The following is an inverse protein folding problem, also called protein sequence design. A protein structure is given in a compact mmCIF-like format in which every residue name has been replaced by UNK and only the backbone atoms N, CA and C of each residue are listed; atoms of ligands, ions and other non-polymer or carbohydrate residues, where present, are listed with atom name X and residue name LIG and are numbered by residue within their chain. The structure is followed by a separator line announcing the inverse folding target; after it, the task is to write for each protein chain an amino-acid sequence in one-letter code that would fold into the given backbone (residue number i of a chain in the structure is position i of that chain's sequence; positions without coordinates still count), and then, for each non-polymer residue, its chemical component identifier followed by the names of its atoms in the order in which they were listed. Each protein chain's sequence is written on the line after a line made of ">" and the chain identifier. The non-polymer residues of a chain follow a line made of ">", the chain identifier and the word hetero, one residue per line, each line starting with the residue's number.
data_IF_300340109828
#
_entry.id   IF_300340109828
#
_cell.length_a   1.000
_cell.length_b   1.000
_cell.length_c   1.000
_cell.angle_alpha   90.00
_cell.angle_beta   90.00
_cell.angle_gamma   90.00
#
_symmetry.space_group_name_H-M   'P 1'
#
loop_
_entity.id
_entity.type
_entity.pdbx_description
1 polymer ?
#
# COMPACT_ATOMS: atom_id res chain seq x y z
N UNK A 1 16.03 14.93 17.69
CA UNK A 1 14.80 14.29 16.78
C UNK A 1 15.06 13.25 16.53
N UNK A 2 13.72 12.00 16.24
CA UNK A 2 14.13 10.70 15.88
C UNK A 2 13.92 11.02 14.43
N UNK A 3 15.39 10.96 14.08
CA UNK A 3 15.68 10.26 12.57
C UNK A 3 14.34 9.59 11.71
N UNK A 4 14.20 8.73 12.53
CA UNK A 4 12.91 7.64 12.50
C UNK A 4 11.84 8.28 11.93
N UNK A 5 11.19 9.58 12.30
CA UNK A 5 10.06 10.03 11.69
C UNK A 5 9.53 10.71 10.27
N UNK A 6 11.21 11.57 10.23
CA UNK A 6 11.29 11.78 8.88
C UNK A 6 11.65 10.99 7.53
N UNK A 7 12.31 9.71 7.94
CA UNK A 7 12.20 8.59 6.97
C UNK A 7 11.03 8.01 7.05
N UNK A 8 10.47 7.70 8.07
CA UNK A 8 8.89 7.04 8.11
C UNK A 8 7.75 7.86 7.25
N UNK A 9 8.02 9.29 7.42
CA UNK A 9 7.00 10.37 6.98
C UNK A 9 6.87 10.44 5.57
N UNK A 10 8.64 10.08 5.44
CA UNK A 10 9.10 10.41 3.92
C UNK A 10 8.73 8.98 2.84
N UNK A 11 8.50 7.43 3.52
CA UNK A 11 7.73 6.74 3.00
C UNK A 11 6.32 6.93 3.48
N UNK A 12 5.88 6.67 4.06
CA UNK A 12 4.12 7.37 4.30
C UNK A 12 4.23 8.39 2.80
N UNK A 13 4.61 9.10 2.96
CA UNK A 13 4.30 10.53 1.53
C UNK A 13 5.06 9.41 0.30
N UNK A 14 5.81 8.81 0.28
CA UNK A 14 6.42 7.92 -1.04
C UNK A 14 5.41 7.01 -0.94
N UNK A 15 3.90 6.34 -0.06
CA UNK A 15 3.25 5.32 -0.17
C UNK A 15 1.91 6.20 -1.23
N UNK A 16 1.83 7.25 -0.50
CA UNK A 16 0.66 8.36 -0.91
C UNK A 16 1.04 9.27 -2.40
N UNK A 17 3.02 8.92 -2.47
CA UNK A 17 2.85 9.28 -4.28
C UNK A 17 2.72 8.48 -5.01
N UNK A 18 2.45 7.08 -5.12
CA UNK A 18 2.19 5.99 -5.84
C UNK A 18 0.37 5.91 -6.26
N UNK A 19 0.16 6.37 -5.04
CA UNK A 19 -1.65 6.31 -4.82
C UNK A 19 -2.16 7.17 -6.16
N UNK A 20 -1.86 8.37 -6.33
CA UNK A 20 -2.29 9.41 -7.40
C UNK A 20 -1.83 8.90 -8.70
N UNK A 21 -0.38 8.40 -8.98
CA UNK A 21 0.23 8.02 -10.14
C UNK A 21 -0.65 7.10 -11.04
N UNK A 22 -1.29 6.41 -10.15
CA UNK A 22 -2.09 4.73 -10.57
C UNK A 22 -3.21 5.23 -10.20
N UNK A 23 -4.10 5.75 -9.09
CA UNK A 23 -5.38 6.03 -9.02
C UNK A 23 -6.18 7.01 -10.27
N UNK A 24 -5.06 7.41 -10.16
CA UNK A 24 -5.50 8.68 -12.02
C UNK A 24 -5.60 7.83 -13.47
N UNK A 25 -5.27 6.53 -13.27
CA UNK A 25 -5.55 5.91 -14.26
C UNK A 25 -7.41 5.68 -14.48
N UNK A 26 -7.86 6.09 -14.95
CA UNK A 26 -9.28 5.94 -15.41
C UNK A 26 -9.27 4.80 -16.21
N UNK A 27 -10.28 3.68 -15.26
CA UNK A 27 -10.77 2.45 -15.50
C UNK A 27 -11.50 2.72 -17.03
N UNK A 28 -10.43 2.46 -18.11
CA UNK A 28 -11.78 1.86 -19.09
C UNK A 28 -11.40 0.31 -19.09
N UNK A 29 -12.72 -0.05 -18.82
CA UNK A 29 -13.25 -1.25 -18.88
C UNK A 29 -13.07 -1.70 -19.98
N UNK A 30 -11.97 -2.97 -20.43
CA UNK A 30 -11.67 -3.75 -21.67
C UNK A 30 -11.07 -3.35 -22.58
N UNK A 31 -10.78 -2.09 -22.50
CA UNK A 31 -10.16 -1.27 -23.93
C UNK A 31 -8.60 -1.58 -23.52
N UNK A 32 -7.75 -1.56 -24.26
CA UNK A 32 -6.39 -1.80 -24.10
C UNK A 32 -5.79 -0.19 -24.41
N UNK A 33 -6.71 0.63 -23.92
CA UNK A 33 -5.71 1.90 -24.03
C UNK A 33 -5.14 2.18 -22.43
N UNK A 34 -3.75 3.30 -22.92
CA UNK A 34 -2.86 3.07 -22.18
C UNK A 34 -2.93 4.77 -21.54
N UNK A 35 -3.09 4.95 -20.18
CA UNK A 35 -3.09 6.19 -19.82
C UNK A 35 -1.77 6.39 -19.22
N UNK A 36 -1.41 7.70 -20.24
CA UNK A 36 0.64 8.41 -20.05
C UNK A 36 0.30 9.47 -19.12
N UNK A 37 0.86 8.97 -18.22
CA UNK A 37 1.21 10.76 -17.15
C UNK A 37 2.38 10.82 -17.66
N UNK A 38 3.10 12.41 -18.02
CA UNK A 38 4.31 13.21 -18.08
C UNK A 38 3.82 13.98 -16.79
N UNK A 39 4.79 13.88 -15.73
CA UNK A 39 4.92 14.13 -14.78
C UNK A 39 5.89 14.92 -13.75
N UNK A 40 5.63 14.96 -12.59
CA UNK A 40 6.17 15.40 -11.94
C UNK A 40 5.85 15.68 -10.04
N UNK A 41 6.78 15.13 -9.49
CA UNK A 41 6.54 14.92 -8.23
C UNK A 41 7.74 15.76 -7.41
N UNK A 42 7.55 16.52 -6.30
CA UNK A 42 7.93 16.48 -5.53
C UNK A 42 7.49 16.81 -4.07
N UNK A 43 8.63 16.44 -3.06
CA UNK A 43 8.47 16.58 -1.85
C UNK A 43 8.79 18.19 -0.92
N UNK A 44 7.87 18.77 -0.64
CA UNK A 44 8.64 19.98 0.55
C UNK A 44 8.24 19.69 1.99
N UNK A 45 8.84 20.44 2.51
CA UNK A 45 9.02 20.48 3.86
C UNK A 45 8.32 21.90 4.17
N UNK A 46 7.85 22.37 5.85
CA UNK A 46 7.45 23.60 6.11
C UNK A 46 8.27 23.65 7.75
N UNK A 47 9.55 24.20 7.73
CA UNK A 47 10.10 23.86 9.18
C UNK A 47 8.63 24.54 10.20
N UNK A 48 8.27 25.57 10.66
CA UNK A 48 7.75 26.41 10.72
C UNK A 48 6.27 25.87 11.42
N UNK A 49 5.90 24.65 10.73
CA UNK A 49 4.81 23.55 10.79
C UNK A 49 5.06 22.39 12.77
N UNK A 50 6.82 22.80 12.98
CA UNK A 50 6.87 21.96 13.96
C UNK A 50 6.91 23.06 15.15
N UNK A 51 7.20 22.19 16.85
CA UNK A 51 7.33 23.47 17.58
C UNK A 51 8.02 23.78 17.83
N UNK A 52 8.38 24.57 18.76
CA UNK A 52 8.94 25.56 19.10
C UNK A 52 10.63 24.55 19.70
N UNK A 53 11.79 25.15 18.84
CA UNK A 53 13.34 24.29 19.15
C UNK A 53 13.10 23.00 18.30
N UNK A 54 12.58 22.61 17.30
CA UNK A 54 12.56 21.62 16.58
C UNK A 54 13.00 22.15 15.12
N UNK A 55 13.28 23.33 15.06
CA UNK A 55 13.29 24.24 13.65
C UNK A 55 14.70 24.27 12.99
N UNK A 56 15.56 24.63 13.29
CA UNK A 56 16.81 24.83 12.84
C UNK A 56 17.44 23.31 11.70
N UNK A 57 17.24 22.19 12.24
CA UNK A 57 17.40 21.06 11.38
C UNK A 57 16.35 20.87 10.11
N UNK A 58 15.35 21.23 10.44
CA UNK A 58 14.30 21.48 9.44
C UNK A 58 13.83 22.14 8.45
N UNK A 59 15.02 23.38 9.23
CA UNK A 59 14.76 24.38 7.00
C UNK A 59 15.94 24.06 6.33
N UNK A 60 16.80 23.34 6.80
CA UNK A 60 17.70 22.95 6.13
C UNK A 60 17.18 21.74 5.58
N UNK A 61 16.62 20.79 6.02
CA UNK A 61 15.71 19.84 5.44
C UNK A 61 14.76 19.85 3.77
N UNK A 62 13.92 21.29 4.52
CA UNK A 62 13.44 21.91 3.63
C UNK A 62 14.31 22.49 2.77
N UNK A 63 14.98 23.43 2.71
CA UNK A 63 15.76 23.63 1.77
C UNK A 63 16.10 22.53 0.53
N UNK A 64 16.38 21.27 1.29
CA UNK A 64 16.88 20.70 0.47
C UNK A 64 16.24 19.92 -0.30
N UNK A 65 14.94 19.47 0.59
CA UNK A 65 14.13 18.78 -0.65
C UNK A 65 13.95 19.50 -1.77
N UNK A 66 13.70 20.95 -1.66
CA UNK A 66 13.25 21.86 -2.64
C UNK A 66 14.50 21.82 -3.81
N UNK A 67 15.25 21.49 -4.01
CA UNK A 67 15.95 20.88 -4.97
C UNK A 67 15.66 19.57 -5.64
N UNK A 68 15.20 18.33 -5.15
CA UNK A 68 15.24 17.16 -5.63
C UNK A 68 13.47 16.81 -5.74
N UNK A 69 13.58 16.21 -7.30
CA UNK A 69 12.30 16.11 -7.94
C UNK A 69 12.19 14.71 -8.59
N UNK A 70 11.13 13.71 -8.44
CA UNK A 70 11.03 12.99 -9.71
C UNK A 70 10.27 13.29 -10.88
N UNK A 71 11.09 13.05 -11.99
CA UNK A 71 9.93 13.63 -12.76
C UNK A 71 10.58 12.41 -13.93
N UNK A 72 9.57 11.93 -15.51
CA UNK A 72 9.49 11.17 -16.01
C UNK A 72 7.98 11.32 -16.86
N UNK A 73 7.91 10.04 -17.11
CA UNK A 73 6.76 9.47 -18.09
C UNK A 73 5.90 8.31 -17.61
N UNK A 74 4.66 8.46 -16.71
CA UNK A 74 4.06 6.67 -16.26
C UNK A 74 3.27 6.12 -17.69
N UNK A 75 3.41 4.85 -18.13
CA UNK A 75 2.45 4.78 -19.10
C UNK A 75 1.54 3.69 -18.12
N UNK A 76 0.11 3.34 -17.74
CA UNK A 76 -0.77 2.59 -17.13
C UNK A 76 -1.38 1.87 -17.91
N UNK A 77 -1.79 1.05 -17.90
CA UNK A 77 -2.95 -0.17 -18.66
C UNK A 77 -3.41 -1.35 -17.55
N UNK A 78 -4.96 -1.43 -17.44
CA UNK A 78 -5.21 -2.52 -16.65
C UNK A 78 -4.94 -1.78 -15.05
N UNK A 79 -4.95 -0.85 -14.55
CA UNK A 79 -4.49 -0.83 -13.22
C UNK A 79 -5.58 -0.78 -11.72
N UNK A 80 -4.80 -1.75 -11.13
CA UNK A 80 -5.80 -2.53 -10.02
C UNK A 80 -6.33 -3.47 -10.93
N UNK A 81 -6.16 -3.56 -11.77
CA UNK A 81 -6.51 -5.30 -12.26
C UNK A 81 -5.78 -6.13 -12.49
N UNK A 82 -6.08 -7.95 -12.56
CA UNK A 82 -5.19 -8.98 -13.43
C UNK A 82 -4.59 -8.40 -14.13
N UNK A 83 -3.31 -8.46 -14.43
CA UNK A 83 -2.49 -8.15 -15.62
C UNK A 83 -2.35 -6.66 -15.68
N UNK A 84 -2.50 -5.85 -14.68
CA UNK A 84 -1.71 -4.41 -14.88
C UNK A 84 -0.12 -4.91 -15.54
N UNK A 85 -0.26 -3.49 -16.22
CA UNK A 85 1.36 -3.06 -16.66
C UNK A 85 1.28 -1.45 -16.30
N UNK A 86 2.91 -1.41 -15.94
CA UNK A 86 3.16 0.34 -15.23
C UNK A 86 4.42 0.32 -15.88
N UNK A 87 4.81 1.02 -17.02
CA UNK A 87 6.00 1.60 -17.81
C UNK A 87 6.20 2.47 -16.94
N UNK A 88 7.50 2.91 -16.13
CA UNK A 88 8.14 3.96 -15.83
C UNK A 88 9.70 4.89 -16.36
N UNK A 89 9.66 5.90 -17.26
CA UNK A 89 10.89 6.21 -17.79
C UNK A 89 11.69 7.43 -17.35
N UNK A 90 12.37 7.63 -16.71
CA UNK A 90 12.07 8.89 -15.90
C UNK A 90 13.58 8.85 -15.17
N UNK A 91 13.61 9.60 -14.12
CA UNK A 91 15.14 10.18 -12.92
C UNK A 91 14.95 10.82 -12.01
N UNK A 92 15.42 10.92 -11.01
CA UNK A 92 15.48 12.11 -9.66
C UNK A 92 16.60 13.42 -10.19
N UNK A 93 16.29 14.36 -10.24
CA UNK A 93 16.36 15.43 -10.34
C UNK A 93 16.82 15.85 -8.91
N UNK A 94 17.96 16.73 -9.62
CA UNK A 94 18.52 17.70 -8.74
C UNK A 94 18.65 18.98 -9.44
N UNK A 95 18.51 20.21 -8.60
CA UNK A 95 18.30 21.75 -9.14
C UNK A 95 17.96 21.34 -10.57
N UNK A 96 17.14 21.08 -11.24
CA UNK A 96 16.40 21.06 -12.55
C UNK A 96 17.30 20.07 -13.78
N UNK A 97 18.52 19.23 -13.17
CA UNK A 97 19.35 18.60 -13.89
C UNK A 97 19.06 17.38 -13.52
N UNK A 98 19.14 16.31 -14.32
CA UNK A 98 18.17 14.99 -14.10
C UNK A 98 19.81 14.13 -13.46
N UNK A 99 19.89 13.38 -12.53
CA UNK A 99 20.90 12.89 -11.89
C UNK A 99 21.32 11.70 -12.07
N UNK A 100 19.70 10.92 -11.40
CA UNK A 100 19.77 9.45 -11.43
C UNK A 100 18.37 9.18 -12.26
N UNK A 101 18.84 8.45 -13.46
CA UNK A 101 17.73 8.12 -14.62
C UNK A 101 17.76 6.89 -14.39
N UNK A 102 16.65 6.43 -14.39
CA UNK A 102 16.06 4.88 -14.25
C UNK A 102 14.78 4.87 -15.06
N UNK A 103 14.67 3.36 -15.36
CA UNK A 103 13.40 2.87 -15.79
C UNK A 103 12.69 1.87 -15.30
N UNK A 104 11.23 1.56 -14.61
CA UNK A 104 10.21 0.87 -14.23
C UNK A 104 9.69 -0.11 -15.10
N UNK A 105 9.80 -0.82 -14.83
CA UNK A 105 8.91 -1.90 -15.85
C UNK A 105 8.29 -2.99 -15.63
N UNK A 106 6.76 -2.90 -15.02
CA UNK A 106 5.97 -3.91 -13.91
C UNK A 106 4.81 -4.42 -15.17
N UNK A 107 4.69 -6.00 -15.44
CA UNK A 107 3.93 -6.86 -15.77
C UNK A 107 3.69 -7.76 -15.43
N UNK A 108 2.65 -8.41 -15.35
CA UNK A 108 2.12 -9.69 -14.44
C UNK A 108 2.88 -9.83 -13.48
N UNK A 109 3.45 -10.78 -12.66
CA UNK A 109 4.13 -10.74 -11.74
C UNK A 109 5.68 -10.99 -11.36
N UNK A 110 6.22 -9.53 -12.73
CA UNK A 110 7.58 -9.21 -12.67
C UNK A 110 7.61 -7.92 -12.53
N UNK A 111 8.90 -7.76 -12.23
CA UNK A 111 8.93 -5.95 -11.59
C UNK A 111 10.73 -5.54 -12.36
N UNK A 112 11.01 -4.87 -13.15
CA UNK A 112 12.48 -4.58 -13.47
C UNK A 112 12.62 -2.95 -13.60
N UNK A 113 13.44 -3.10 -13.03
CA UNK A 113 14.01 -1.72 -12.77
C UNK A 113 15.48 -1.63 -13.11
N UNK A 114 15.76 -0.58 -14.76
CA UNK A 114 17.45 -0.82 -14.74
C UNK A 114 17.88 1.19 -14.95
N UNK A 115 18.81 0.73 -14.34
CA UNK A 115 19.58 2.56 -14.10
C UNK A 115 21.22 2.22 -14.52
N UNK A 116 21.75 3.04 -15.09
CA UNK A 116 23.25 3.04 -14.84
C UNK A 116 23.85 3.07 -13.89
N UNK A 117 23.30 3.43 -12.64
CA UNK A 117 23.66 3.38 -11.21
C UNK A 117 24.01 1.41 -11.03
N UNK A 118 22.87 0.86 -12.15
CA UNK A 118 22.99 -0.61 -11.80
C UNK A 118 24.02 -1.31 -12.58
N UNK A 119 25.18 -0.47 -12.70
CA UNK A 119 26.74 -0.84 -13.49
C UNK A 119 26.16 -1.52 -15.08
N UNK A 120 25.15 -0.83 -15.92
CA UNK A 120 24.44 -1.30 -16.85
C UNK A 120 23.68 -2.36 -17.30
N UNK A 121 23.24 -3.23 -15.84
CA UNK A 121 22.18 -4.14 -15.74
C UNK A 121 21.00 -3.99 -15.46
N UNK A 122 19.97 -4.87 -15.37
CA UNK A 122 18.45 -4.84 -15.05
C UNK A 122 18.52 -5.45 -13.75
N UNK A 123 18.10 -5.06 -12.80
CA UNK A 123 17.31 -6.07 -11.77
C UNK A 123 15.63 -6.41 -11.97
N UNK A 124 15.69 -7.72 -11.72
CA UNK A 124 14.39 -8.43 -12.24
C UNK A 124 13.91 -9.29 -10.73
N UNK A 125 12.64 -8.64 -10.25
CA UNK A 125 11.94 -9.48 -8.95
C UNK A 125 10.47 -10.04 -9.33
N UNK A 126 10.35 -11.47 -8.93
CA UNK A 126 9.11 -12.04 -9.06
C UNK A 126 8.36 -11.60 -7.57
N UNK A 127 6.90 -11.40 -8.01
CA UNK A 127 6.40 -11.35 -6.95
C UNK A 127 6.68 -11.66 -5.53
N UNK A 128 6.28 -12.75 -4.90
CA UNK A 128 7.18 -12.63 -3.66
C UNK A 128 8.66 -12.34 -2.94
N UNK A 129 9.70 -12.71 -3.99
CA UNK A 129 10.76 -12.39 -3.59
C UNK A 129 10.83 -10.66 -3.68
N UNK A 130 9.76 -9.83 -4.32
CA UNK A 130 9.65 -8.13 -4.09
C UNK A 130 9.06 -8.08 -2.94
N UNK A 131 7.79 -8.72 -2.23
CA UNK A 131 7.34 -8.57 -0.84
C UNK A 131 8.90 -8.87 -0.02
N UNK A 132 9.27 -10.02 0.14
CA UNK A 132 10.64 -10.72 1.11
C UNK A 132 11.65 -9.38 0.62
N UNK A 133 12.24 -8.77 -0.30
CA UNK A 133 12.56 -7.71 -0.49
C UNK A 133 12.47 -6.40 0.39
N UNK A 134 11.05 -5.91 -0.11
CA UNK A 134 10.55 -4.69 0.82
C UNK A 134 10.40 -4.81 2.49
N UNK A 135 10.27 -5.92 2.75
CA UNK A 135 10.58 -5.99 3.90
C UNK A 135 11.89 -5.91 4.55
N UNK A 136 12.98 -6.29 4.05
CA UNK A 136 14.19 -5.98 4.56
C UNK A 136 14.14 -4.56 4.92
N UNK A 137 14.17 -3.42 4.53
CA UNK A 137 14.39 -1.87 4.86
C UNK A 137 13.28 -1.84 6.07
N UNK A 138 12.33 -2.64 5.90
CA UNK A 138 11.48 -2.72 7.29
C UNK A 138 12.39 -3.25 8.25
N UNK A 139 12.65 -4.00 8.69
CA UNK A 139 13.39 -4.64 9.71
C UNK A 139 14.37 -4.25 10.26
N UNK A 140 15.19 -3.93 8.71
CA UNK A 140 16.93 -3.21 9.24
C UNK A 140 16.80 -2.16 9.36
N UNK A 141 15.96 -1.04 8.70
CA UNK A 141 16.05 0.25 8.80
C UNK A 141 14.59 0.83 9.31
N UNK A 142 13.57 0.08 9.51
CA UNK A 142 12.12 0.78 10.09
C UNK A 142 11.63 1.66 9.06
N UNK A 143 11.84 1.40 7.38
CA UNK A 143 11.41 2.39 6.48
C UNK A 143 9.93 1.01 6.31
N UNK A 144 8.90 2.24 6.25
CA UNK A 144 7.82 1.43 5.50
C UNK A 144 7.24 1.29 4.31
N UNK A 145 8.78 0.73 3.69
CA UNK A 145 8.54 -0.48 1.92
C UNK A 145 7.70 -1.17 1.99
N UNK A 146 6.96 -2.55 2.83
CA UNK A 146 5.82 -3.02 2.49
C UNK A 146 4.83 -2.45 1.48
N UNK A 147 4.23 -1.28 2.58
CA UNK A 147 2.96 -0.30 1.49
C UNK A 147 3.99 0.04 0.82
N UNK A 148 4.77 0.46 0.32
CA UNK A 148 4.82 0.73 -1.14
C UNK A 148 5.24 -0.70 -1.55
N UNK A 149 5.35 -1.98 -1.61
CA UNK A 149 5.23 -3.44 -2.07
C UNK A 149 3.94 -3.41 -2.38
N UNK A 150 2.75 -3.25 -1.87
CA UNK A 150 1.60 -3.61 -1.75
C UNK A 150 0.81 -2.50 -2.99
N UNK A 151 0.97 -1.27 -3.03
CA UNK A 151 1.09 -0.51 -4.01
C UNK A 151 1.52 -0.93 -5.51
N UNK A 152 2.92 -1.20 -5.01
CA UNK A 152 3.68 -1.31 -6.30
C UNK A 152 3.02 -2.82 -7.16
N UNK A 153 2.66 -3.54 -6.10
CA UNK A 153 2.06 -5.05 -6.79
C UNK A 153 0.42 -4.82 -6.51
N UNK A 154 -0.76 -4.58 -7.13
CA UNK A 154 -2.10 -4.29 -6.72
C UNK A 154 -2.52 -5.36 -7.40
N UNK A 155 -1.84 -6.75 -8.16
CA UNK A 155 -2.56 -7.65 -8.61
C UNK A 155 -2.06 -9.01 -7.31
N UNK A 156 -1.28 -8.60 -6.66
CA UNK A 156 -1.31 -9.47 -5.63
C UNK A 156 -2.42 -9.49 -4.27
N UNK A 157 -2.64 -8.18 -3.93
CA UNK A 157 -4.12 -7.72 -3.72
C UNK A 157 -5.41 -8.67 -3.88
N UNK A 158 -5.90 -8.52 -5.51
CA UNK A 158 -6.21 -8.81 -6.01
C UNK A 158 -6.48 -10.14 -6.37
N UNK A 159 -4.89 -11.14 -6.44
CA UNK A 159 -4.86 -12.57 -6.78
C UNK A 159 -5.38 -13.07 -4.90
N UNK A 160 -5.25 -12.56 -3.61
CA UNK A 160 -5.21 -12.49 -2.91
C UNK A 160 -6.93 -12.48 -2.50
N UNK A 161 -7.60 -11.18 -3.03
CA UNK A 161 -9.20 -11.02 -2.97
C UNK A 161 -9.69 -12.67 -3.74
N UNK A 162 -9.57 -12.33 -4.68
CA UNK A 162 -10.02 -13.69 -5.83
C UNK A 162 -9.77 -14.79 -5.15
N UNK A 163 -8.90 -14.99 -5.10
CA UNK A 163 -8.95 -16.51 -4.20
C UNK A 163 -9.34 -16.89 -3.08
N UNK A 164 -9.87 -15.88 -2.16
CA UNK A 164 -10.61 -16.19 -0.81
C UNK A 164 -12.09 -15.76 -1.21
N UNK A 165 -12.55 -14.49 -2.08
CA UNK A 165 -13.96 -14.63 -2.25
C UNK A 165 -14.39 -15.82 -3.25
N UNK A 166 -13.79 -16.20 -4.17
CA UNK A 166 -14.46 -17.18 -5.20
C UNK A 166 -14.86 -17.91 -4.63
N UNK A 167 -14.43 -18.85 -3.56
CA UNK A 167 -15.12 -19.77 -3.01
C UNK A 167 -16.52 -19.26 -1.97
N UNK A 168 -15.90 -18.07 -1.43
CA UNK A 168 -16.94 -17.50 -0.40
C UNK A 168 -18.01 -17.05 -1.51
N UNK A 169 -18.42 -16.49 -2.66
CA UNK A 169 -19.04 -16.07 -3.95
C UNK A 169 -19.90 -17.10 -4.22
N UNK A 170 -19.66 -18.51 -4.28
CA UNK A 170 -20.03 -19.97 -4.97
C UNK A 170 -21.20 -20.17 -4.42
N UNK A 171 -20.35 -20.22 -2.71
CA UNK A 171 -21.15 -21.16 -1.64
C UNK A 171 -22.34 -20.27 -0.77
N UNK A 172 -22.13 -18.83 -1.49
CA UNK A 172 -23.03 -17.76 -1.11
C UNK A 172 -24.23 -17.10 -1.98
N UNK A 173 -24.13 -17.39 -3.38
CA UNK A 173 -24.49 -17.49 -4.97
C UNK A 173 -26.29 -17.17 -4.41
N UNK A 174 -26.93 -16.68 -5.22
CA UNK A 174 -28.64 -16.90 -5.81
C UNK A 174 -28.58 -15.21 -5.67
N UNK A 175 -29.83 -15.63 -5.78
CA UNK A 175 -30.72 -14.01 -5.78
C UNK A 175 -31.90 -14.11 -4.58
N UNK A 176 -32.40 -12.99 -3.99
CA UNK A 176 -33.34 -12.96 -2.81
C UNK A 176 -33.35 -13.91 -1.64
N UNK A 177 -33.91 -13.60 -0.60
CA UNK A 177 -34.06 -14.30 0.18
C UNK A 177 -33.58 -15.79 0.51
N UNK A 178 -32.76 -16.58 0.63
CA UNK A 178 -32.42 -17.91 0.57
C UNK A 178 -31.83 -18.45 1.78
N UNK A 179 -31.72 -20.07 2.19
CA UNK A 179 -30.36 -20.67 3.06
C UNK A 179 -29.52 -20.81 2.35
N UNK A 180 -28.50 -21.11 2.84
CA UNK A 180 -27.70 -21.36 2.69
C UNK A 180 -27.38 -23.04 3.93
N UNK A 181 -26.99 -23.93 3.81
CA UNK A 181 -27.51 -25.39 4.67
C UNK A 181 -25.61 -25.27 5.34
N UNK A 182 -25.58 -25.72 6.45
CA UNK A 182 -24.56 -25.97 7.12
C UNK A 182 -23.60 -27.08 6.65
N UNK A 183 -23.55 -27.95 5.84
CA UNK A 183 -23.01 -28.53 4.92
C UNK A 183 -22.06 -28.00 3.95
N UNK A 184 -22.90 -27.00 3.74
CA UNK A 184 -22.04 -26.00 2.65
C UNK A 184 -21.78 -25.15 3.14
N UNK A 185 -21.78 -24.61 4.25
CA UNK A 185 -21.00 -23.55 5.19
C UNK A 185 -19.54 -24.12 5.81
N UNK A 186 -19.72 -25.25 5.85
CA UNK A 186 -18.68 -26.46 6.53
C UNK A 186 -17.29 -26.40 5.75
N UNK A 187 -18.01 -27.07 4.40
CA UNK A 187 -17.19 -27.02 3.40
C UNK A 187 -16.62 -26.03 3.19
N UNK A 188 -17.36 -24.77 2.67
CA UNK A 188 -16.67 -23.45 2.43
C UNK A 188 -15.38 -23.45 3.57
N UNK A 189 -15.81 -23.57 4.88
CA UNK A 189 -14.67 -23.39 6.10
C UNK A 189 -13.38 -23.88 5.96
N UNK A 190 -13.72 -25.21 5.91
CA UNK A 190 -12.65 -26.25 5.04
C UNK A 190 -11.86 -25.78 4.02
N UNK A 191 -12.45 -24.99 2.58
CA UNK A 191 -11.32 -24.75 1.20
C UNK A 191 -11.12 -23.26 2.00
N UNK A 192 -11.65 -22.45 2.80
CA UNK A 192 -10.53 -21.17 3.03
C UNK A 192 -9.91 -21.89 3.73
N UNK A 193 -9.92 -22.78 5.03
CA UNK A 193 -9.03 -22.71 5.63
C UNK A 193 -7.65 -23.54 4.79
N UNK A 194 -7.89 -24.34 3.80
CA UNK A 194 -7.17 -25.26 3.30
C UNK A 194 -6.27 -24.33 2.11
N UNK A 195 -6.68 -23.33 1.11
CA UNK A 195 -6.40 -22.42 0.65
C UNK A 195 -4.89 -21.82 1.49
N UNK A 196 -5.19 -21.43 3.02
CA UNK A 196 -4.01 -20.77 4.16
C UNK A 196 -3.12 -21.89 4.54
N UNK A 197 -3.54 -23.04 4.46
CA UNK A 197 -2.38 -23.53 5.09
C UNK A 197 -1.97 -25.11 4.48
N UNK A 198 -2.63 -25.79 3.16
CA UNK A 198 -2.02 -27.01 2.36
C UNK A 198 -1.88 -26.23 0.83
N UNK A 199 -2.34 -25.24 0.58
CA UNK A 199 -1.87 -24.70 -1.08
C UNK A 199 -0.51 -24.47 -1.19
N UNK A 200 0.04 -24.90 -2.54
CA UNK A 200 1.32 -24.95 -3.00
C UNK A 200 1.54 -22.77 -2.83
N UNK A 201 0.90 -21.99 -2.27
CA UNK A 201 1.13 -21.11 -2.06
C UNK A 201 1.02 -20.25 -0.78
N UNK A 202 1.23 -21.10 0.18
CA UNK A 202 1.47 -20.81 1.35
C UNK A 202 2.30 -19.60 1.64
N UNK A 203 3.57 -19.50 1.40
CA UNK A 203 4.63 -18.35 1.62
C UNK A 203 4.01 -17.15 0.70
N UNK A 204 3.42 -17.50 -0.70
CA UNK A 204 2.96 -16.19 -1.00
C UNK A 204 1.99 -15.15 0.03
N UNK A 205 0.69 -16.03 0.22
CA UNK A 205 0.05 -15.67 1.43
C UNK A 205 0.52 -14.94 3.10
N UNK A 206 1.42 -16.09 3.37
CA UNK A 206 2.36 -15.91 4.91
C UNK A 206 3.07 -14.65 4.47
N UNK A 207 3.56 -14.29 3.58
CA UNK A 207 4.43 -12.72 3.21
C UNK A 207 3.56 -11.97 2.75
N UNK A 208 2.50 -11.81 2.13
CA UNK A 208 1.39 -10.75 1.95
C UNK A 208 0.75 -10.52 3.47
N UNK A 209 0.41 -11.31 3.83
CA UNK A 209 -0.41 -11.05 5.49
C UNK A 209 0.94 -10.17 6.18
N UNK A 210 2.18 -11.09 6.15
CA UNK A 210 3.09 -10.46 7.06
C UNK A 210 3.25 -8.85 6.32
N UNK A 211 3.74 -8.70 5.05
CA UNK A 211 4.08 -7.10 4.68
C UNK A 211 2.60 -6.16 4.69
N UNK A 212 1.02 -6.74 4.93
CA UNK A 212 -0.04 -5.81 5.41
C UNK A 212 -0.03 -5.43 6.77
N UNK A 213 0.43 -6.46 7.37
CA UNK A 213 0.20 -6.37 9.47
C UNK A 213 1.22 -5.83 9.79
N UNK A 214 2.40 -5.71 9.03
CA UNK A 214 3.87 -5.60 9.73
C UNK A 214 3.98 -4.60 10.80
N UNK A 215 2.71 -3.70 10.87
CA UNK A 215 2.72 -2.75 12.24
C UNK A 215 2.24 -3.22 13.39
N UNK A 216 1.79 -4.35 13.32
CA UNK A 216 0.60 -5.29 14.32
C UNK A 216 2.26 -6.17 14.62
N UNK A 217 1.95 -6.18 16.42
CA UNK A 217 2.93 -7.07 17.15
C UNK A 217 1.89 -7.99 18.18
N UNK A 218 2.26 -9.26 18.14
CA UNK A 218 2.36 -10.08 19.50
C UNK A 218 3.53 -10.27 20.03
N UNK A 219 3.91 -10.68 21.15
CA UNK A 219 5.28 -10.88 21.89
C UNK A 219 5.60 -12.22 21.65
N UNK A 220 4.78 -13.21 20.62
CA UNK A 220 5.16 -14.50 20.89
C UNK A 220 4.76 -15.05 19.22
N UNK A 221 4.22 -14.04 18.33
CA UNK A 221 3.98 -14.69 16.97
C UNK A 221 4.27 -12.90 16.20
N UNK A 222 4.29 -13.88 14.87
CA UNK A 222 4.35 -12.74 13.68
C UNK A 222 2.78 -12.37 13.59
N UNK A 223 2.93 -10.93 13.07
CA UNK A 223 0.90 -10.55 12.50
C UNK A 223 0.48 -11.81 11.83
N UNK A 224 1.34 -12.33 10.32
CA UNK A 224 0.66 -13.19 9.72
C UNK A 224 0.34 -14.41 10.28
N UNK A 225 0.56 -14.90 11.18
CA UNK A 225 0.36 -15.95 12.37
C UNK A 225 -0.95 -15.80 12.82
N UNK A 226 -1.53 -14.68 13.47
CA UNK A 226 -2.77 -14.56 13.94
C UNK A 226 -3.85 -14.79 12.78
N UNK A 227 -3.66 -14.22 11.64
CA UNK A 227 -4.76 -14.16 10.42
C UNK A 227 -4.58 -15.71 10.14
N UNK A 228 -3.64 -16.35 9.66
CA UNK A 228 -3.58 -17.79 9.45
C UNK A 228 -4.38 -18.82 10.27
N UNK A 229 -3.96 -18.30 11.79
CA UNK A 229 -4.77 -18.94 12.46
C UNK A 229 -6.00 -19.03 13.10
N UNK A 230 -6.64 -17.85 12.34
CA UNK A 230 -7.93 -17.29 12.73
C UNK A 230 -9.09 -18.12 11.38
N UNK A 231 -8.19 -17.88 10.10
CA UNK A 231 -8.95 -19.18 9.14
C UNK A 231 -9.08 -20.23 9.38
N UNK A 232 -7.51 -20.83 10.24
CA UNK A 232 -7.76 -22.50 10.39
C UNK A 232 -9.10 -22.79 11.35
N UNK A 233 -9.29 -21.69 12.12
CA UNK A 233 -10.30 -21.53 13.10
C UNK A 233 -11.74 -21.48 12.82
N UNK A 234 -12.14 -21.36 11.39
CA UNK A 234 -13.52 -21.20 10.51
C UNK A 234 -14.55 -22.06 11.52
N UNK A 235 -13.99 -23.06 11.07
CA UNK A 235 -14.86 -24.78 11.24
C UNK A 235 -15.32 -24.51 12.83
N UNK A 236 -14.16 -24.20 13.89
CA UNK A 236 -15.09 -23.87 15.12
C UNK A 236 -15.96 -22.62 15.11
N UNK A 237 -15.57 -21.53 15.17
CA UNK A 237 -16.28 -20.54 14.38
C UNK A 237 -17.53 -20.92 14.33
N UNK A 238 -17.67 -21.78 12.89
CA UNK A 238 -19.06 -22.27 12.59
C UNK A 238 -19.69 -22.88 13.68
N UNK A 239 -19.24 -23.95 14.11
CA UNK A 239 -19.63 -24.57 14.98
C UNK A 239 -20.41 -23.72 16.36
N UNK A 240 -19.57 -23.07 16.91
CA UNK A 240 -20.12 -21.89 17.78
C UNK A 240 -21.11 -21.11 17.47
N UNK A 241 -21.22 -20.31 16.27
CA UNK A 241 -22.26 -19.72 15.56
C UNK A 241 -23.52 -20.58 15.42
N UNK A 242 -23.35 -21.33 14.74
CA UNK A 242 -24.31 -22.51 14.77
C UNK A 242 -24.55 -24.03 15.29
N UNK A 243 -24.74 -24.12 16.70
CA UNK A 243 -24.41 -25.90 17.12
C UNK A 243 -25.58 -26.28 16.84
N UNK A 244 -27.20 -25.97 16.52
CA UNK A 244 -28.18 -26.87 16.06
C UNK A 244 -27.62 -27.01 14.25
N UNK A 245 -26.70 -26.65 13.85
CA UNK A 245 -26.44 -26.63 12.20
C UNK A 245 -27.82 -26.95 11.40
N UNK A 246 -28.00 -25.56 11.37
CA UNK A 246 -29.26 -25.08 10.16
C UNK A 246 -28.73 -24.26 9.02
N UNK A 247 -27.62 -23.88 9.26
CA UNK A 247 -27.03 -23.09 7.96
C UNK A 247 -27.23 -21.52 8.73
N UNK A 248 -27.15 -20.92 7.16
CA UNK A 248 -27.23 -19.29 7.45
C UNK A 248 -28.74 -19.12 6.38
N UNK A 249 -29.15 -17.96 7.19
CA UNK A 249 -30.48 -17.11 6.28
C UNK A 249 -30.00 -16.15 5.79
N UNK A 250 -29.73 -16.07 4.17
CA UNK A 250 -29.58 -14.39 3.87
C UNK A 250 -31.45 -13.86 3.56
N UNK A 251 -31.23 -12.89 4.21
CA UNK A 251 -32.49 -12.25 3.79
C UNK A 251 -32.29 -10.90 2.77
N UNK A 252 -33.29 -10.48 2.15
CA UNK A 252 -32.86 -9.33 1.24
C UNK A 252 -33.71 -8.60 1.05
N UNK A 253 -34.20 -7.00 1.33
CA UNK A 253 -35.04 -6.40 1.60
C UNK A 253 -34.76 -5.10 0.31
N UNK A 254 -35.26 -5.22 -0.81
CA UNK A 254 -34.79 -3.85 -1.54
C UNK A 254 -33.38 -4.42 -1.84
N UNK A 255 -32.77 -3.44 -1.69
CA UNK A 255 -31.14 -3.50 -1.61
C UNK A 255 -30.37 -3.67 -0.60
N UNK A 256 -31.06 -4.23 0.73
CA UNK A 256 -30.19 -4.14 1.77
C UNK A 256 -30.67 -5.63 1.74
N UNK A 257 -29.21 -6.35 2.22
CA UNK A 257 -28.75 -7.98 2.70
C UNK A 257 -28.47 -7.94 3.74
N UNK A 258 -29.28 -9.02 4.66
CA UNK A 258 -28.87 -9.56 5.99
C UNK A 258 -28.42 -10.99 5.78
N UNK A 259 -27.33 -11.41 6.46
CA UNK A 259 -27.08 -12.78 6.49
C UNK A 259 -26.70 -13.44 8.01
N UNK A 260 -27.19 -14.06 8.20
CA UNK A 260 -27.69 -14.65 9.80
C UNK A 260 -27.32 -15.87 9.94
N UNK A 261 -26.13 -16.59 11.16
CA UNK A 261 -26.17 -17.68 11.04
C UNK A 261 -26.20 -17.51 12.58
N UNK A 262 -27.33 -18.78 12.77
CA UNK A 262 -28.00 -19.00 14.29
C UNK A 262 -28.67 -17.92 14.77
N UNK A 263 -28.10 -17.08 15.53
CA UNK A 263 -28.85 -15.79 16.33
C UNK A 263 -27.61 -14.50 16.11
N UNK A 264 -26.75 -14.92 15.20
CA UNK A 264 -25.80 -13.67 15.24
C UNK A 264 -26.17 -13.28 13.50
N UNK A 265 -25.88 -12.22 13.93
CA UNK A 265 -26.14 -11.26 11.91
C UNK A 265 -24.22 -11.02 11.64
N UNK A 266 -24.05 -12.14 10.90
CA UNK A 266 -22.63 -12.39 10.25
C UNK A 266 -21.97 -10.81 9.44
N UNK A 267 -23.04 -10.42 8.57
CA UNK A 267 -22.45 -9.79 7.44
C UNK A 267 -24.17 -8.97 7.87
N UNK A 268 -24.21 -7.79 7.28
CA UNK A 268 -24.92 -6.84 6.33
C UNK A 268 -24.21 -6.12 5.73
N UNK A 269 -25.14 -5.87 4.37
CA UNK A 269 -24.90 -5.06 3.04
C UNK A 269 -25.70 -4.44 2.52
N UNK A 270 -25.98 -2.81 2.16
CA UNK A 270 -26.05 -2.07 1.54
C UNK A 270 -25.95 -1.86 0.07
N UNK A 271 -26.43 -0.73 -0.84
CA UNK A 271 -25.45 -0.12 -1.91
C UNK A 271 -24.15 0.50 -1.45
N UNK A 272 -24.56 0.77 -0.34
CA UNK A 272 -22.69 2.07 -0.15
C UNK A 272 -22.64 1.40 1.43
N UNK A 273 -23.20 0.38 2.02
CA UNK A 273 -22.42 -0.07 3.31
C UNK A 273 -21.97 -1.52 3.47
N UNK A 274 -21.40 -1.81 4.24
CA UNK A 274 -21.00 -3.29 4.67
C UNK A 274 -20.85 -3.50 6.22
N UNK A 275 -21.29 -4.29 6.86
CA UNK A 275 -20.64 -4.20 8.22
C UNK A 275 -20.55 -6.07 8.23
N UNK A 276 -19.25 -6.07 8.45
CA UNK A 276 -19.04 -7.57 9.43
C UNK A 276 -18.84 -7.78 10.60
N UNK A 277 -19.29 -9.07 11.44
CA UNK A 277 -19.56 -9.49 12.53
C UNK A 277 -18.77 -10.66 12.55
N UNK A 278 -18.09 -11.01 13.88
CA UNK A 278 -17.62 -12.37 13.17
C UNK A 278 -16.85 -12.42 15.06
N UNK A 279 -18.22 -13.17 15.84
CA UNK A 279 -17.38 -13.56 17.03
C UNK A 279 -16.96 -14.97 17.14
N UNK A 280 -16.20 -15.13 18.17
CA UNK A 280 -15.35 -16.54 17.95
C UNK A 280 -15.71 -17.26 19.37
N UNK A 281 -15.77 -18.49 19.46
CA UNK A 281 -15.43 -19.41 20.20
C UNK A 281 -14.29 -18.81 21.82
N UNK A 282 -13.62 -18.55 21.08
CA UNK A 282 -12.62 -18.22 22.22
C UNK A 282 -13.10 -16.75 23.02
N UNK A 283 -13.70 -15.98 23.04
CA UNK A 283 -14.19 -14.86 23.29
C UNK A 283 -13.46 -13.43 22.37
N UNK A 284 -13.08 -13.75 21.13
CA UNK A 284 -12.83 -12.77 20.64
C UNK A 284 -14.14 -11.79 19.52
N UNK A 285 -13.81 -10.88 19.05
CA UNK A 285 -14.85 -10.27 18.22
C UNK A 285 -13.93 -9.57 17.09
N UNK A 286 -14.63 -9.69 15.51
CA UNK A 286 -13.79 -9.14 14.52
C UNK A 286 -14.65 -8.95 13.86
N UNK A 287 -14.54 -7.31 13.77
CA UNK A 287 -15.99 -6.80 12.91
C UNK A 287 -15.24 -5.69 12.08
N UNK A 288 -15.58 -5.34 11.00
CA UNK A 288 -15.24 -4.42 9.66
C UNK A 288 -16.74 -3.90 9.38
N UNK A 289 -16.41 -2.53 9.67
CA UNK A 289 -17.35 -1.58 8.79
C UNK A 289 -16.71 -0.99 7.72
N UNK A 290 -17.62 -0.79 6.83
CA UNK A 290 -17.52 0.69 5.77
C UNK A 290 -18.69 1.34 5.15
N UNK A 291 -18.25 2.20 5.11
CA UNK A 291 -19.52 3.47 4.67
C UNK A 291 -19.13 4.59 3.40
N UNK A 292 -19.51 4.44 2.28
CA UNK A 292 -19.24 5.55 1.70
C UNK A 292 -20.72 6.27 1.22
N UNK A 293 -20.68 7.34 1.55
CA UNK A 293 -21.65 8.41 1.67
C UNK A 293 -21.15 9.33 0.15
N UNK A 294 -22.41 9.40 -0.77
CA UNK A 294 -21.91 10.35 -1.97
C UNK A 294 -22.68 12.01 -1.57
N UNK A 295 -22.23 13.07 -2.05
CA UNK A 295 -22.13 13.80 -1.23
C UNK A 295 -23.43 15.13 -2.71
N UNK A 296 -23.44 15.85 -2.70
CA UNK A 296 -23.51 16.73 -4.27
C UNK A 296 -22.62 17.17 -4.88
N UNK A 297 -21.87 17.38 -4.28
CA UNK A 297 -19.99 17.59 -4.40
C UNK A 297 -19.25 16.55 -3.22
N UNK A 298 -18.37 16.13 -4.15
CA UNK A 298 -17.29 15.07 -3.20
C UNK A 298 -18.48 14.08 -3.17
N UNK A 299 -17.60 12.78 -1.70
CA UNK A 299 -18.11 11.89 -1.59
C UNK A 299 -17.33 11.80 0.02
N UNK A 300 -17.98 10.94 0.90
CA UNK A 300 -17.00 10.41 1.96
C UNK A 300 -16.71 9.01 2.06
N UNK A 301 -16.15 8.58 2.98
CA UNK A 301 -15.65 7.16 2.81
C UNK A 301 -15.02 7.41 4.07
N UNK A 302 -15.72 5.87 4.75
CA UNK A 302 -15.54 5.49 6.36
C UNK A 302 -14.97 3.89 6.43
N UNK A 303 -13.98 3.53 6.82
CA UNK A 303 -13.71 2.06 7.45
C UNK A 303 -13.43 1.87 8.69
N UNK A 304 -13.62 0.83 9.38
CA UNK A 304 -13.27 0.51 10.62
C UNK A 304 -12.95 -0.72 10.72
N UNK A 305 -12.09 -1.84 10.98
CA UNK A 305 -11.81 -2.51 11.54
C UNK A 305 -10.97 -2.70 12.63
N UNK A 306 -12.27 -3.64 13.63
CA UNK A 306 -11.80 -4.04 15.02
C UNK A 306 -11.97 -5.08 15.35
N UNK A 307 -10.70 -5.73 15.97
CA UNK A 307 -10.56 -7.15 16.71
C UNK A 307 -10.25 -6.74 18.16
N UNK A 308 -10.86 -7.68 19.17
CA UNK A 308 -11.21 -7.42 20.18
C UNK A 308 -11.20 -8.85 20.39
N UNK A 309 -10.49 -9.39 21.83
CA UNK A 309 -10.13 -10.77 22.62
C UNK A 309 -10.20 -10.17 23.86
N UNK A 310 -11.20 -11.33 24.86
CA UNK A 310 -11.28 -10.82 26.04
C UNK A 310 -11.15 -9.57 26.78
N UNK A 311 -12.26 -8.69 25.87
CA UNK A 311 -12.73 -7.61 26.60
C UNK A 311 -11.70 -6.59 26.02
N UNK A 312 -10.42 -6.92 25.57
CA UNK A 312 -9.42 -5.81 24.92
C UNK A 312 -9.25 -5.97 23.50
N UNK A 313 -9.13 -4.60 23.38
CA UNK A 313 -8.90 -4.10 21.97
C UNK A 313 -7.71 -4.25 21.30
N UNK A 314 -7.50 -5.73 20.59
CA UNK A 314 -6.23 -6.00 20.13
C UNK A 314 -5.69 -4.90 18.93
N UNK A 315 -6.47 -4.65 17.99
CA UNK A 315 -6.46 -3.68 16.90
C UNK A 315 -7.67 -2.92 16.73
N UNK A 316 -6.99 -1.84 16.43
CA UNK A 316 -8.22 -0.95 15.75
C UNK A 316 -7.84 -0.23 14.55
N UNK A 317 -8.58 -0.18 13.29
CA UNK A 317 -8.03 0.49 12.38
C UNK A 317 -8.91 1.23 11.85
N UNK A 318 -8.81 2.61 11.51
CA UNK A 318 -9.67 3.26 11.15
C UNK A 318 -9.32 4.40 9.85
N UNK A 319 -10.13 4.94 9.19
CA UNK A 319 -10.27 5.13 7.64
C UNK A 319 -11.04 6.02 7.78
N UNK A 320 -11.16 7.50 7.78
CA UNK A 320 -11.93 8.55 7.38
C UNK A 320 -11.35 9.66 6.69
N UNK A 321 -12.34 9.65 5.11
CA UNK A 321 -12.16 10.29 3.91
C UNK A 321 -12.79 11.12 4.01
N UNK A 322 -12.65 12.54 3.68
CA UNK A 322 -13.65 13.40 3.88
C UNK A 322 -13.69 14.11 2.45
N UNK A 323 -15.04 14.76 1.85
CA UNK A 323 -14.65 15.52 0.34
C UNK A 323 -14.04 14.59 -1.04
N UNK A 324 -13.63 13.51 -0.62
CA UNK A 324 -13.25 13.02 -2.23
C UNK A 324 -13.51 13.31 -3.20
N UNK A 325 -12.74 13.08 -4.33
CA UNK A 325 -13.24 13.65 -5.72
C UNK A 325 -14.34 12.48 -6.34
N UNK A 326 -15.49 12.76 -6.70
CA UNK A 326 -16.04 12.06 -7.68
C UNK A 326 -15.65 11.73 -8.74
N UNK A 327 -16.04 11.19 -9.70
CA UNK A 327 -15.77 10.81 -11.22
C UNK A 327 -16.77 12.29 -11.69
N UNK A 328 -15.66 12.57 -13.28
CA UNK A 328 -16.13 14.07 -13.44
C UNK A 328 -15.63 15.32 -12.83
N UNK A 329 -15.43 15.25 -11.42
CA UNK A 329 -15.39 16.32 -11.00
C UNK A 329 -13.65 17.24 -11.11
N UNK A 330 -13.70 18.06 -11.31
CA UNK A 330 -12.47 19.00 -11.77
C UNK A 330 -11.91 19.73 -10.34
N UNK A 331 -11.66 19.35 -9.09
CA UNK A 331 -11.41 20.12 -8.22
C UNK A 331 -11.99 19.43 -7.27
N UNK A 332 -11.16 19.09 -6.50
CA UNK A 332 -11.16 18.65 -4.55
C UNK A 332 -10.62 18.83 -3.77
N UNK A 333 -11.25 19.49 -2.65
CA UNK A 333 -10.02 20.26 -1.56
C UNK A 333 -11.02 19.18 -0.29
N UNK A 334 -10.01 17.88 0.74
CA UNK A 334 -10.46 17.39 1.63
C UNK A 334 -9.94 16.73 2.95
N UNK A 335 -9.82 16.02 3.09
CA UNK A 335 -8.74 14.96 4.41
C UNK A 335 -8.88 13.53 4.21
N UNK A 336 -8.23 12.96 4.82
CA UNK A 336 -8.03 11.66 5.24
C UNK A 336 -7.18 11.63 6.57
N UNK A 337 -7.54 11.32 7.53
CA UNK A 337 -7.08 10.56 8.37
C UNK A 337 -7.06 9.01 8.63
N UNK A 338 -5.99 8.33 9.04
CA UNK A 338 -5.47 6.98 9.62
C UNK A 338 -5.57 6.97 11.08
N UNK A 339 -6.02 6.30 11.31
CA UNK A 339 -5.81 5.82 12.48
C UNK A 339 -5.25 4.41 12.86
N UNK A 340 -4.34 3.86 14.07
CA UNK A 340 -4.19 2.53 14.12
C UNK A 340 -3.76 2.26 15.67
N UNK A 341 -4.55 1.69 16.35
CA UNK A 341 -4.77 1.57 17.87
C UNK A 341 -5.19 0.03 18.09
N UNK A 342 -5.12 -0.18 19.49
CA UNK A 342 -4.69 -1.68 20.04
C UNK A 342 -3.72 -2.26 20.82
N UNK A 343 -3.85 -3.52 21.59
CA UNK A 343 -2.75 -3.89 22.18
C UNK A 343 -1.71 -4.41 21.47
N UNK A 344 -2.16 -4.58 20.02
CA UNK A 344 -0.70 -5.36 19.54
C UNK A 344 -0.12 -4.15 18.81
N UNK A 345 -0.44 -2.73 18.79
CA UNK A 345 0.22 -1.82 17.81
C UNK A 345 1.46 -1.49 18.07
N UNK A 346 2.19 -1.63 17.18
CA UNK A 346 3.80 -1.20 17.42
C UNK A 346 3.89 0.19 18.01
N UNK A 347 4.70 0.39 18.65
CA UNK A 347 5.00 2.16 19.08
C UNK A 347 5.06 3.15 18.01
N UNK A 348 5.07 3.03 16.84
CA UNK A 348 4.90 3.74 15.61
C UNK A 348 4.36 3.35 14.22
N UNK A 349 2.68 2.96 14.19
CA UNK A 349 2.09 2.70 13.30
C UNK A 349 1.84 3.96 11.95
N UNK A 350 1.57 3.53 10.82
CA UNK A 350 1.12 4.32 9.82
C UNK A 350 -0.33 4.76 10.03
N UNK A 351 0.40 6.07 10.71
CA UNK A 351 -0.92 6.90 11.28
C UNK A 351 -0.67 8.20 11.40
N UNK A 352 -1.98 9.39 10.53
CA UNK A 352 -1.88 10.26 10.70
C UNK A 352 -3.08 11.11 9.85
N UNK A 353 -2.98 12.50 10.03
CA UNK A 353 -4.18 13.67 9.22
C UNK A 353 -3.12 14.03 7.59
N UNK A 354 -4.22 13.97 6.98
CA UNK A 354 -3.84 14.33 5.90
C UNK A 354 -4.72 15.38 5.24
N UNK A 355 -4.26 16.56 4.47
CA UNK A 355 -4.89 17.41 3.41
C UNK A 355 -4.92 16.90 2.10
N UNK A 356 -5.84 17.27 1.24
CA UNK A 356 -5.17 17.29 0.03
C UNK A 356 -6.22 17.76 -1.10
N UNK A 357 -5.75 18.58 -2.17
CA UNK A 357 -5.76 19.61 -2.93
C UNK A 357 -5.58 18.62 -4.53
N UNK A 358 -7.01 18.44 -4.88
CA UNK A 358 -6.87 18.55 -6.24
C UNK A 358 -7.68 19.13 -7.54
N UNK A 359 -6.93 19.49 -8.81
CA UNK A 359 -7.69 19.94 -9.18
C UNK A 359 -6.94 19.34 -11.11
N UNK A 360 -7.86 19.59 -12.16
CA UNK A 360 -7.93 19.06 -13.41
C UNK A 360 -7.99 20.42 -14.08
N UNK A 361 -7.89 20.30 -15.56
CA UNK A 361 -8.09 21.61 -16.37
C UNK A 361 -9.17 21.56 -17.88
N UNK A 362 -9.13 20.09 -17.20
CA UNK A 362 -10.49 19.56 -18.30
C UNK A 362 -11.29 18.42 -17.27
N UNK A 363 -12.42 18.08 -18.14
CA UNK A 363 -13.42 16.86 -17.37
C UNK A 363 -12.90 15.63 -18.21
N UNK A 364 -12.62 15.66 -19.42
CA UNK A 364 -11.84 14.36 -20.01
C UNK A 364 -10.86 14.31 -20.65
N UNK A 365 -9.75 13.53 -20.98
CA UNK A 365 -8.16 13.98 -21.08
C UNK A 365 -8.04 14.05 -22.94
N UNK A 366 -7.34 15.29 -23.51
CA UNK A 366 -6.36 15.17 -22.27
C UNK A 366 -6.54 16.56 -21.43
N UNK A 367 -6.25 16.09 -20.15
CA UNK A 367 -6.30 17.52 -19.07
C UNK A 367 -4.66 17.69 -18.61
N UNK A 368 -4.29 18.46 -17.92
CA UNK A 368 -3.53 19.06 -16.76
C UNK A 368 -3.87 18.68 -15.63
N UNK A 369 -3.15 18.01 -14.49
CA UNK A 369 -3.67 18.03 -13.11
C UNK A 369 -2.70 18.06 -12.34
N UNK A 370 -3.18 18.73 -10.84
CA UNK A 370 -2.22 18.66 -9.77
C UNK A 370 -3.14 18.39 -8.71
N UNK A 371 -2.10 17.05 -7.64
CA UNK A 371 -2.30 16.40 -6.52
C UNK A 371 -1.27 17.37 -5.54
N UNK A 372 -2.14 17.98 -4.70
CA UNK A 372 -1.32 18.33 -3.71
C UNK A 372 -1.59 17.06 -2.08
N UNK A 373 -0.95 16.67 -1.17
CA UNK A 373 -1.20 16.13 -0.10
C UNK A 373 -0.07 16.62 0.71
N UNK A 374 -1.11 17.45 1.85
CA UNK A 374 -0.53 17.74 2.99
C UNK A 374 -0.43 16.72 3.91
N UNK A 375 0.75 16.22 5.05
CA UNK A 375 1.05 15.55 6.43
C UNK A 375 0.98 16.77 7.37
N UNK A 376 -0.61 16.46 8.36
CA UNK A 376 -0.70 17.63 9.26
C UNK A 376 0.10 16.97 10.54
N UNK A 377 0.57 17.73 10.94
CA UNK A 377 1.44 17.59 12.29
C UNK A 377 1.01 17.52 12.82
N UNK A 378 0.99 16.63 14.50
CA UNK A 378 -0.53 16.32 14.90
C UNK A 378 -0.55 17.70 16.23
N UNK A 379 0.88 17.38 16.59
CA UNK A 379 0.81 19.09 17.90
C UNK A 379 0.62 20.37 17.34
N UNK A 380 0.30 20.41 16.19
CA UNK A 380 0.92 21.82 15.73
C UNK A 380 -1.10 22.21 14.96
N UNK A 381 -1.13 21.11 14.18
CA UNK A 381 -2.41 21.05 13.80
C UNK A 381 -1.86 22.03 12.04
N UNK A 382 -0.94 21.99 11.82
CA UNK A 382 -0.10 22.66 10.65
C UNK A 382 0.36 21.54 9.26
N UNK A 383 0.21 22.19 8.29
CA UNK A 383 0.92 21.01 7.62
C UNK A 383 2.21 21.43 6.98
N UNK A 384 3.13 19.96 7.45
CA UNK A 384 4.27 20.09 7.65
C UNK A 384 5.27 19.62 6.65
N UNK A 385 4.42 18.01 5.65
CA UNK A 385 5.09 17.87 4.93
C UNK A 385 4.17 17.91 3.62
N UNK A 386 4.39 18.52 2.23
CA UNK A 386 3.38 18.65 1.18
C UNK A 386 3.99 17.85 0.02
N UNK A 387 3.31 17.02 -0.25
CA UNK A 387 3.56 16.09 -1.78
C UNK A 387 2.79 17.02 -2.64
N UNK A 388 3.69 17.25 -3.74
CA UNK A 388 3.27 17.88 -4.99
C UNK A 388 3.54 16.53 -5.89
N UNK A 389 2.14 16.50 -6.81
CA UNK A 389 2.26 15.73 -7.89
C UNK A 389 1.56 16.63 -8.81
N UNK A 390 2.57 16.98 -10.00
CA UNK A 390 1.72 17.80 -11.65
C UNK A 390 1.84 16.60 -12.68
N UNK A 391 1.00 16.59 -13.60
CA UNK A 391 0.90 15.45 -14.83
C UNK A 391 0.27 16.46 -15.59
N UNK A 392 0.46 16.35 -16.98
CA UNK A 392 -0.54 16.46 -18.42
C UNK A 392 -0.53 14.67 -18.25
N UNK A 393 -1.67 14.86 -18.40
CA UNK A 393 -2.22 12.96 -18.33
C UNK A 393 -3.18 13.28 -20.03
N UNK A 394 -2.74 12.08 -21.32
CA UNK A 394 -3.22 11.89 -21.91
C UNK A 394 -3.62 10.31 -22.08
N UNK A 395 -4.59 9.51 -22.92
CA UNK A 395 -4.80 8.54 -23.66
C UNK A 395 -4.17 7.70 -24.82
N UNK A 396 -3.30 7.06 -24.92
CA UNK A 396 -2.46 6.17 -25.71
C UNK A 396 -3.48 5.01 -26.55
N UNK A 397 -2.87 4.75 -27.60
CA UNK A 397 -3.10 3.08 -27.57
C UNK A 397 -2.08 2.09 -27.47
N UNK A 398 -2.58 0.76 -27.05
CA UNK A 398 -1.68 -0.37 -26.71
C UNK A 398 -0.36 -0.18 -26.99
N UNK A 399 0.11 0.39 -28.28
CA UNK A 399 1.35 0.24 -28.50
C UNK A 399 2.41 1.20 -27.88
N UNK A 400 1.78 1.87 -27.09
CA UNK A 400 2.87 2.76 -26.31
C UNK A 400 3.25 2.01 -25.27
N UNK A 401 3.08 0.75 -24.92
CA UNK A 401 3.62 -0.53 -23.40
C UNK A 401 4.13 -1.39 -24.70
N UNK A 402 5.25 -1.56 -25.01
CA UNK A 402 5.77 -2.64 -25.99
C UNK A 402 6.79 -3.50 -25.28
N UNK A 403 6.62 -4.77 -25.70
CA UNK A 403 7.56 -5.64 -24.60
C UNK A 403 8.71 -5.49 -25.21
N UNK A 404 9.46 -5.32 -24.01
CA UNK A 404 11.17 -4.81 -24.22
C UNK A 404 12.21 -6.25 -24.09
N UNK A 405 13.09 -6.21 -24.84
CA UNK A 405 14.18 -7.49 -24.59
C UNK A 405 14.63 -6.87 -23.48
N UNK A 406 14.72 -7.51 -22.42
CA UNK A 406 16.00 -6.84 -21.27
C UNK A 406 17.19 -7.91 -21.69
N UNK A 407 18.02 -7.03 -21.98
CA UNK A 407 19.79 -7.73 -22.02
C UNK A 407 20.15 -7.82 -20.26
N UNK A 408 21.46 -8.59 -20.22
CA UNK A 408 21.66 -8.59 -18.90
C UNK A 408 20.88 -8.68 -17.86
N UNK A 409 20.07 -9.56 -17.71
CA UNK A 409 19.37 -10.01 -16.80
C UNK A 409 19.90 -10.56 -15.46
N UNK A 410 20.07 -9.90 -14.43
CA UNK A 410 20.26 -10.52 -13.61
C UNK A 410 19.05 -10.91 -12.32
N UNK A 411 18.80 -12.16 -12.60
CA UNK A 411 17.57 -12.58 -11.49
C UNK A 411 17.84 -12.64 -10.24
N UNK A 412 17.10 -11.11 -9.52
CA UNK A 412 17.08 -11.88 -7.70
C UNK A 412 15.77 -12.90 -7.57
N UNK A 413 16.04 -14.15 -7.73
CA UNK A 413 15.77 -15.39 -7.21
C UNK A 413 15.97 -15.60 -5.93
N UNK A 414 16.83 -15.47 -5.28
CA UNK A 414 16.83 -16.23 -4.03
C UNK A 414 17.67 -14.71 -3.02
N UNK A 415 17.20 -14.26 -2.30
CA UNK A 415 17.60 -12.98 -0.90
C UNK A 415 18.74 -13.78 0.04
N UNK A 416 19.47 -14.72 -0.33
CA UNK A 416 20.42 -15.60 0.50
C UNK A 416 21.55 -14.76 0.84
N UNK A 417 22.34 -14.96 1.69
CA UNK A 417 23.34 -14.47 2.40
C UNK A 417 24.72 -14.48 1.19
N UNK A 418 24.98 -15.74 0.44
CA UNK A 418 25.97 -15.50 -0.45
C UNK A 418 25.11 -14.87 -1.70
N UNK A 419 23.83 -14.37 -2.60
CA UNK A 419 23.77 -13.47 -3.40
C UNK A 419 23.68 -12.33 -3.49
N UNK A 420 23.20 -11.80 -1.84
CA UNK A 420 23.64 -10.53 -1.21
C UNK A 420 24.84 -9.90 -1.11
N UNK A 421 26.07 -10.97 -0.77
CA UNK A 421 27.57 -10.40 -0.88
C UNK A 421 27.46 -10.48 -2.34
N UNK A 422 27.41 -11.06 -3.44
CA UNK A 422 27.71 -10.83 -5.28
C UNK A 422 26.98 -9.30 -5.67
N UNK A 423 25.44 -9.17 -5.12
CA UNK A 423 25.11 -7.65 -5.50
C UNK A 423 25.66 -7.01 -5.06
N UNK A 424 26.13 -6.34 -3.19
CA UNK A 424 26.78 -6.18 -2.57
C UNK A 424 28.27 -5.33 -3.35
N UNK A 425 28.97 -6.52 -3.97
CA UNK A 425 30.25 -5.95 -4.68
C UNK A 425 29.94 -5.37 -5.56
N UNK A 426 29.06 -5.81 -6.95
CA UNK A 426 29.01 -5.27 -8.13
C UNK A 426 27.94 -3.82 -8.10
N UNK A 427 27.03 -3.41 -7.37
CA UNK A 427 26.06 -2.59 -7.35
C UNK A 427 26.39 -1.65 -6.45
N UNK A 428 27.16 -1.97 -5.20
CA UNK A 428 26.94 -0.69 -4.26
C UNK A 428 28.13 0.64 -4.55
N UNK A 429 29.13 0.42 -5.19
CA UNK A 429 30.26 1.32 -5.78
C UNK A 429 29.37 2.40 -6.78
N UNK A 430 28.74 1.74 -8.03
CA UNK A 430 27.90 2.21 -9.02
C UNK A 430 26.55 2.83 -8.46
N UNK A 431 25.95 2.35 -6.82
CA UNK A 431 25.17 3.49 -6.92
C UNK A 431 25.60 4.80 -5.64
N UNK A 432 26.65 4.13 -5.10
CA UNK A 432 27.43 5.40 -4.19
C UNK A 432 27.58 6.21 -5.02
N UNK A 433 28.20 5.80 -5.92
CA UNK A 433 28.91 6.96 -7.02
C UNK A 433 27.29 7.92 -7.79
N UNK A 434 26.41 7.40 -7.85
CA UNK A 434 25.35 8.04 -8.80
C UNK A 434 24.65 8.49 -7.82
N UNK A 435 24.48 8.05 -6.70
CA UNK A 435 23.68 9.08 -5.44
C UNK A 435 24.72 10.23 -4.90
N UNK A 436 25.92 9.92 -5.44
CA UNK A 436 27.09 11.03 -4.79
C UNK A 436 26.29 12.25 -4.65
N UNK A 437 26.07 12.94 -6.23
CA UNK A 437 25.46 13.94 -6.58
C UNK A 437 24.55 14.96 -5.22
N UNK A 438 23.78 14.22 -4.86
CA UNK A 438 22.48 14.63 -3.91
C UNK A 438 23.17 14.74 -2.60
N UNK A 439 24.29 13.73 -2.21
CA UNK A 439 25.14 13.55 -1.26
C UNK A 439 25.80 15.19 -1.12
N UNK A 440 26.35 15.32 -1.68
CA UNK A 440 27.14 16.68 -1.95
C UNK A 440 26.17 18.24 -1.94
N UNK A 441 24.88 17.75 -1.78
CA UNK A 441 24.27 18.75 -1.78
C UNK A 441 23.52 18.63 -0.18
N UNK A 442 23.59 18.38 0.44
CA UNK A 442 23.01 18.58 1.52
C UNK A 442 23.33 19.59 2.92
N UNK A 443 23.03 20.20 3.06
CA UNK A 443 23.56 20.75 3.92
C UNK A 443 23.79 20.36 5.33
N UNK A 444 25.41 21.61 5.29
CA UNK A 444 26.00 20.39 6.65
C UNK A 444 25.23 20.74 8.15
N UNK A 445 24.28 20.68 8.43
CA UNK A 445 22.99 21.07 9.53
C UNK A 445 22.72 19.62 9.70
N UNK A 446 22.25 19.10 8.17
CA UNK A 446 21.51 17.46 7.87
C UNK A 446 22.86 16.68 7.69
N UNK A 447 24.16 16.51 7.76
CA UNK A 447 25.02 15.57 7.11
C UNK A 447 24.86 14.83 8.21
N UNK A 448 24.86 14.38 9.22
CA UNK A 448 24.95 14.10 10.34
C UNK A 448 23.16 13.01 10.69
N UNK A 449 22.73 13.62 10.43
CA UNK A 449 21.04 12.84 9.58
C UNK A 449 21.08 12.02 8.49
N UNK A 450 22.22 12.02 7.64
CA UNK A 450 22.22 11.97 6.46
C UNK A 450 22.95 10.62 6.59
N UNK A 451 24.09 11.13 7.18
CA UNK A 451 25.18 9.84 7.88
C UNK A 451 24.04 8.68 8.76
N UNK A 452 24.13 9.42 9.27
CA UNK A 452 23.27 8.20 10.27
C UNK A 452 21.88 7.40 9.20
N UNK A 453 21.21 7.80 8.40
CA UNK A 453 20.65 7.46 7.32
C UNK A 453 21.52 6.30 6.45
N UNK A 454 22.54 6.38 6.57
CA UNK A 454 23.82 5.66 5.84
C UNK A 454 24.66 4.50 6.42
N UNK A 455 24.89 4.69 7.22
CA UNK A 455 26.22 3.92 8.40
C UNK A 455 25.64 4.03 9.76
N UNK A 456 24.20 3.90 9.80
CA UNK A 456 23.84 3.24 11.33
C UNK A 456 23.59 1.67 11.48
N UNK A 457 23.61 1.03 11.96
CA UNK A 457 22.29 -0.42 12.70
C UNK A 457 20.83 -0.23 11.69
N UNK A 458 20.37 0.13 11.15
CA UNK A 458 19.54 0.52 10.45
C UNK A 458 19.92 1.55 8.70
N UNK A 459 21.03 1.24 8.20
CA UNK A 459 21.46 1.95 6.99
C UNK A 459 21.40 0.92 5.77
N UNK A 460 21.34 1.69 4.61
CA UNK A 460 20.74 1.87 3.22
C UNK A 460 22.06 0.41 2.60
N UNK A 461 23.51 0.27 3.91
CA UNK A 461 24.55 0.08 3.13
C UNK A 461 23.67 -2.22 3.91
N UNK A 462 23.47 -1.64 5.16
CA UNK A 462 22.98 -2.64 5.43
C UNK A 462 21.52 -3.89 4.72
N UNK A 463 21.25 -2.80 3.67
CA UNK A 463 19.84 -3.04 3.01
C UNK A 463 20.87 -4.41 2.21
N UNK A 464 22.12 -4.12 1.63
CA UNK A 464 23.23 -4.67 0.84
C UNK A 464 23.94 -5.56 1.18
N UNK A 465 24.35 -5.76 2.64
CA UNK A 465 25.01 -6.50 3.13
C UNK A 465 26.32 -5.73 3.89
N UNK A 466 26.42 -4.66 3.80
CA UNK A 466 27.47 -4.26 4.44
C UNK A 466 27.38 -4.15 6.41
N UNK A 467 28.63 -4.92 6.63
CA UNK A 467 28.73 -4.56 8.02
C UNK A 467 29.96 -3.92 8.46
#
# INVERSE_FOLDING_TARGET
>A
MNQKIFSRMFALLLCLCLLPLSALAVSAEDDMTVTRSDFSLQVGGNADAFPQGQQSSLEAWEIYLKKIKLQGTVDTQRFLQPFSRVYFDGGLYLKDTMRLPFEYDGYYSFRYIKSPALAGSSVHFQMFNFFEFMLKPYYFMDVKTPYLALLMYPEASYIMAETFLAPIDEALAGEGSREVSYDALYALCEQLSAIAYEDIDYNQIYIYFTTMFIDLYSDDMYSADVVLEFLYSLESTLEYLDPEQKGMQITVDGDDETYTIGDTVVLSKTATSVNVHIPTPNGSDISFEYRYTSKDVGADLYMNFTWIMDEVTQVEAVLDAQDLPKEGETEAIGTVSLSLDGALRRENPLAGDFAFRYSRDAQEMPYNMSLGIDWIHPQTNEPALTLLYKAAMEQLDESALVDRPYDNQEDFFCLNESSLAEYEERFVKSIALAVMPFVIELPADIMADAIGLLNGDTSLLMLFGVY
#
